data_IF_740445165855
#
_entry.id   IF_740445165855
#
_cell.length_a   1.000
_cell.length_b   1.000
_cell.length_c   1.000
_cell.angle_alpha   90.00
_cell.angle_beta   90.00
_cell.angle_gamma   90.00
#
_symmetry.space_group_name_H-M   'P 1'
#
loop_
_entity.id
_entity.type
_entity.pdbx_description
1 polymer ?
#
# COMPACT_ATOMS: atom_id res chain seq x y z
N UNK A 1 2.82 -30.67 6.99
CA UNK A 1 3.04 -32.12 8.35
C UNK A 1 2.19 -33.33 7.39
N UNK A 2 3.12 -34.53 7.52
CA UNK A 2 2.35 -35.79 7.32
C UNK A 2 2.90 -36.82 8.11
N UNK A 3 1.76 -37.42 8.54
CA UNK A 3 2.40 -38.40 9.41
C UNK A 3 2.43 -39.90 8.90
N UNK A 4 3.68 -40.06 9.51
CA UNK A 4 5.09 -41.34 9.00
C UNK A 4 4.39 -42.71 9.62
N UNK A 5 4.08 -42.95 10.58
CA UNK A 5 3.43 -44.14 11.55
C UNK A 5 3.54 -43.50 12.96
N UNK A 6 3.74 -44.72 13.47
CA UNK A 6 3.16 -44.61 15.45
C UNK A 6 4.70 -45.55 16.02
N UNK A 7 4.77 -45.31 17.12
CA UNK A 7 5.80 -45.66 18.00
C UNK A 7 5.14 -46.34 19.11
N UNK A 8 5.94 -47.50 19.49
CA UNK A 8 5.07 -48.19 21.12
C UNK A 8 5.07 -47.09 22.13
N UNK A 9 6.41 -46.48 22.55
CA UNK A 9 6.77 -45.72 23.90
C UNK A 9 6.97 -44.11 23.04
N UNK A 10 7.06 -43.41 24.46
CA UNK A 10 7.70 -42.04 24.30
C UNK A 10 9.14 -41.91 24.50
N UNK A 11 9.59 -43.26 24.91
CA UNK A 11 11.20 -43.00 24.49
C UNK A 11 11.54 -43.74 22.82
N UNK A 12 10.89 -44.60 23.01
CA UNK A 12 11.29 -44.60 21.44
C UNK A 12 11.01 -43.58 20.24
N UNK A 13 9.69 -42.74 20.36
CA UNK A 13 9.41 -41.74 19.60
C UNK A 13 10.42 -40.51 19.64
N UNK A 14 10.92 -40.48 20.83
CA UNK A 14 11.84 -39.60 21.43
C UNK A 14 13.38 -39.56 20.69
N UNK A 15 13.56 -41.07 20.91
CA UNK A 15 14.52 -41.63 20.09
C UNK A 15 15.17 -41.47 18.72
N UNK A 16 13.57 -41.53 18.48
CA UNK A 16 14.02 -41.51 16.95
C UNK A 16 13.69 -39.81 16.15
N UNK A 17 13.05 -39.49 16.97
CA UNK A 17 12.84 -38.10 16.72
C UNK A 17 14.35 -37.21 17.03
N UNK A 18 15.25 -37.90 18.16
CA UNK A 18 16.47 -37.00 18.02
C UNK A 18 17.54 -37.45 16.69
N UNK A 19 17.47 -38.99 16.20
CA UNK A 19 17.88 -39.12 15.03
C UNK A 19 17.77 -38.69 13.65
N UNK A 20 16.01 -38.66 13.64
CA UNK A 20 15.96 -37.74 12.43
C UNK A 20 16.23 -36.12 12.74
N UNK A 21 16.49 -35.77 13.70
CA UNK A 21 17.48 -34.05 13.83
C UNK A 21 18.54 -34.14 13.82
N UNK A 22 19.29 -34.92 13.99
CA UNK A 22 20.45 -35.15 13.13
C UNK A 22 21.12 -35.61 11.38
N UNK A 23 19.74 -35.89 11.45
CA UNK A 23 19.41 -35.85 9.44
C UNK A 23 18.90 -34.83 8.71
N UNK A 24 18.84 -33.70 9.91
CA UNK A 24 18.15 -32.33 9.47
C UNK A 24 16.79 -32.32 8.93
N UNK A 25 16.00 -33.22 9.88
CA UNK A 25 14.57 -33.45 9.37
C UNK A 25 13.99 -33.28 10.52
N UNK A 26 13.12 -32.36 10.75
CA UNK A 26 12.33 -31.96 11.95
C UNK A 26 10.83 -32.89 11.94
N UNK A 27 10.84 -33.08 13.01
CA UNK A 27 9.75 -34.11 13.61
C UNK A 27 9.19 -33.66 14.69
N UNK A 28 7.61 -33.77 14.32
CA UNK A 28 7.04 -33.87 15.95
C UNK A 28 6.24 -35.41 16.52
N UNK A 29 6.04 -35.41 17.80
CA UNK A 29 5.37 -36.46 18.22
C UNK A 29 4.30 -35.91 19.01
N UNK A 30 3.14 -37.29 19.09
CA UNK A 30 2.01 -36.58 19.32
C UNK A 30 1.15 -37.79 20.11
N UNK A 31 1.03 -38.29 21.45
CA UNK A 31 0.27 -38.97 22.22
C UNK A 31 -0.91 -39.91 21.78
N UNK A 32 -1.13 -40.63 21.06
CA UNK A 32 -2.46 -40.87 20.57
C UNK A 32 -3.62 -41.93 21.73
N UNK A 33 -4.53 -42.17 21.55
CA UNK A 33 -5.51 -42.52 22.36
C UNK A 33 -5.33 -43.99 22.72
N UNK A 34 -4.78 -44.60 21.94
CA UNK A 34 -4.14 -46.20 22.44
C UNK A 34 -2.79 -46.15 23.18
N UNK A 35 -2.38 -44.95 23.66
CA UNK A 35 -1.21 -45.50 24.41
C UNK A 35 -0.03 -44.83 23.35
N UNK A 36 0.12 -45.41 22.02
CA UNK A 36 1.44 -45.10 20.80
C UNK A 36 1.23 -44.04 20.91
N UNK A 37 2.52 -43.28 20.29
CA UNK A 37 3.01 -41.80 19.67
C UNK A 37 3.09 -42.20 18.08
N UNK A 38 2.11 -41.11 17.54
CA UNK A 38 2.27 -40.86 16.25
C UNK A 38 3.79 -39.66 15.63
N UNK A 39 4.02 -40.35 14.59
CA UNK A 39 4.98 -38.92 14.36
C UNK A 39 5.09 -38.47 12.89
N UNK A 40 5.07 -37.11 12.65
CA UNK A 40 4.36 -36.35 12.28
C UNK A 40 6.33 -35.92 11.46
N UNK A 41 6.27 -35.75 10.36
CA UNK A 41 7.68 -34.50 9.38
C UNK A 41 6.91 -33.59 8.91
N UNK A 42 7.45 -32.30 9.01
CA UNK A 42 7.42 -31.10 9.01
C UNK A 42 7.31 -30.85 7.43
N UNK A 43 8.82 -31.28 6.43
CA UNK A 43 8.83 -30.81 5.23
C UNK A 43 8.46 -32.11 4.35
N UNK A 44 7.43 -31.76 3.04
CA UNK A 44 6.77 -33.02 2.39
C UNK A 44 7.96 -33.72 1.79
N UNK A 45 9.30 -33.13 1.52
CA UNK A 45 10.03 -33.46 0.60
C UNK A 45 10.94 -34.81 1.36
N UNK A 46 10.92 -34.68 2.43
CA UNK A 46 11.99 -35.34 3.71
C UNK A 46 10.67 -36.56 4.00
N UNK A 47 9.26 -36.81 3.87
CA UNK A 47 8.40 -37.94 4.02
C UNK A 47 9.02 -39.38 3.37
N UNK A 48 9.64 -39.53 2.58
CA UNK A 48 9.89 -40.78 2.21
C UNK A 48 10.84 -41.26 2.71
N UNK A 49 12.08 -40.37 3.25
CA UNK A 49 13.60 -41.14 3.72
C UNK A 49 12.77 -41.38 4.91
N UNK A 50 11.90 -40.18 5.43
CA UNK A 50 11.87 -40.21 6.78
C UNK A 50 11.20 -41.80 7.03
N UNK A 51 10.16 -42.36 6.19
CA UNK A 51 9.46 -43.02 6.38
C UNK A 51 10.89 -44.53 6.32
N UNK A 52 11.51 -44.54 5.51
CA UNK A 52 12.76 -45.68 4.89
C UNK A 52 13.22 -45.74 6.09
N UNK A 53 13.72 -44.40 7.10
CA UNK A 53 14.48 -44.49 8.14
C UNK A 53 13.79 -44.99 9.65
N UNK A 54 12.35 -45.15 9.47
CA UNK A 54 11.53 -45.28 10.41
C UNK A 54 11.19 -47.18 10.41
N UNK A 55 10.86 -47.37 9.54
CA UNK A 55 11.46 -49.17 8.73
C UNK A 55 12.45 -49.58 9.03
N UNK A 56 13.84 -49.04 9.13
CA UNK A 56 15.05 -49.47 9.49
C UNK A 56 15.20 -49.32 11.24
N UNK A 57 14.38 -48.09 12.06
CA UNK A 57 14.48 -48.18 13.11
C UNK A 57 13.61 -49.35 13.55
N UNK A 58 12.66 -49.95 13.38
CA UNK A 58 11.60 -50.62 13.77
C UNK A 58 12.10 -51.82 14.12
N UNK A 59 13.28 -51.96 12.89
CA UNK A 59 13.76 -53.81 13.01
C UNK A 59 14.81 -53.80 13.84
N UNK A 60 15.67 -52.48 14.23
CA UNK A 60 16.64 -52.64 15.42
C UNK A 60 16.81 -51.37 15.92
N UNK A 61 15.78 -51.13 17.46
CA UNK A 61 15.85 -49.72 17.85
C UNK A 61 16.91 -49.45 18.75
N UNK A 62 17.84 -50.52 19.12
CA UNK A 62 18.44 -50.24 19.94
C UNK A 62 20.13 -50.17 19.60
N UNK A 63 20.40 -50.04 17.96
CA UNK A 63 21.23 -49.69 17.01
C UNK A 63 22.18 -48.46 17.80
N UNK A 64 23.64 -48.76 17.83
CA UNK A 64 24.36 -47.68 18.36
C UNK A 64 24.03 -46.15 17.96
N UNK A 65 23.78 -46.45 16.53
CA UNK A 65 23.33 -44.99 15.80
C UNK A 65 22.12 -44.30 16.14
N UNK A 66 21.40 -45.03 16.82
CA UNK A 66 20.36 -44.12 17.33
C UNK A 66 20.49 -43.48 18.89
N UNK A 67 21.15 -44.03 19.90
CA UNK A 67 22.00 -44.06 21.12
C UNK A 67 22.51 -43.09 21.09
N UNK A 68 23.49 -42.98 20.18
CA UNK A 68 24.65 -41.57 20.20
C UNK A 68 23.85 -40.63 19.28
N UNK A 69 22.69 -40.50 18.78
CA UNK A 69 22.02 -39.34 18.13
C UNK A 69 21.41 -38.43 19.07
N UNK A 70 21.47 -38.53 20.76
CA UNK A 70 20.64 -38.08 21.74
C UNK A 70 21.77 -36.75 21.78
N UNK A 71 22.67 -36.92 22.09
CA UNK A 71 23.99 -35.82 22.61
C UNK A 71 24.16 -35.17 21.36
N UNK A 72 24.03 -35.52 20.66
CA UNK A 72 23.74 -34.51 18.93
C UNK A 72 22.76 -33.70 18.71
N UNK A 73 21.40 -34.31 18.91
CA UNK A 73 20.13 -33.46 19.12
C UNK A 73 19.98 -32.43 19.91
N UNK A 74 20.68 -32.72 21.12
CA UNK A 74 20.96 -31.60 22.10
C UNK A 74 21.74 -30.67 21.79
N UNK A 75 22.65 -30.83 21.13
CA UNK A 75 23.66 -29.52 20.61
C UNK A 75 22.47 -29.07 19.77
N UNK A 76 21.93 -29.61 18.25
CA UNK A 76 21.36 -28.90 17.48
C UNK A 76 20.18 -28.07 17.86
N UNK A 77 19.74 -28.70 19.11
CA UNK A 77 18.42 -28.06 19.60
C UNK A 77 18.77 -26.51 20.48
N UNK A 78 19.73 -26.79 21.08
CA UNK A 78 20.60 -25.74 21.95
C UNK A 78 21.17 -24.30 20.55
N UNK A 79 21.97 -24.73 19.91
CA UNK A 79 22.10 -23.87 18.60
C UNK A 79 20.69 -23.07 17.93
N UNK A 80 19.60 -24.23 17.96
CA UNK A 80 18.50 -23.35 17.32
C UNK A 80 18.07 -22.63 18.22
N UNK A 81 18.26 -22.50 19.29
CA UNK A 81 17.27 -22.10 20.52
C UNK A 81 18.09 -20.80 20.65
N UNK A 82 19.64 -20.28 19.94
CA UNK A 82 20.04 -19.77 20.67
C UNK A 82 19.90 -18.46 19.63
N UNK A 83 19.85 -19.44 17.58
CA UNK A 83 19.58 -18.05 16.79
C UNK A 83 17.78 -18.24 16.88
N UNK A 84 16.86 -18.78 17.27
CA UNK A 84 15.65 -18.14 18.05
C UNK A 84 15.72 -17.27 19.01
N UNK A 85 16.34 -16.91 19.70
CA UNK A 85 15.94 -16.28 20.82
C UNK A 85 17.08 -14.85 20.13
N UNK A 86 18.36 -14.92 19.26
CA UNK A 86 18.96 -13.69 18.58
C UNK A 86 18.14 -13.44 17.36
N UNK A 87 17.53 -14.29 17.20
CA UNK A 87 15.72 -13.71 16.19
C UNK A 87 15.22 -12.90 16.98
N UNK A 88 14.53 -13.42 17.22
CA UNK A 88 13.80 -12.60 18.92
C UNK A 88 14.06 -10.97 19.19
N UNK A 89 15.17 -11.38 19.56
CA UNK A 89 16.08 -9.96 20.00
C UNK A 89 15.70 -8.77 18.96
N UNK A 90 15.83 -9.27 17.69
CA UNK A 90 15.89 -8.04 16.40
C UNK A 90 14.41 -8.00 15.62
N UNK A 91 13.15 -9.05 16.77
CA UNK A 91 12.22 -8.49 16.03
C UNK A 91 11.49 -7.34 17.29
N UNK A 92 11.18 -6.08 16.63
CA UNK A 92 10.42 -5.41 17.34
C UNK A 92 9.30 -5.39 17.25
N UNK A 93 8.42 -5.47 18.74
CA UNK A 93 6.76 -5.81 18.84
C UNK A 93 6.74 -4.75 18.59
N UNK A 94 5.56 -4.51 16.97
CA UNK A 94 5.07 -3.57 16.79
C UNK A 94 3.47 -4.26 17.04
N UNK A 95 2.79 -3.48 18.23
CA UNK A 95 1.76 -3.95 19.02
C UNK A 95 0.64 -3.00 17.27
N UNK A 96 0.09 -3.58 16.99
CA UNK A 96 -1.80 -3.20 16.62
C UNK A 96 -2.31 -2.96 16.78
N UNK A 97 -2.51 -1.57 17.41
CA UNK A 97 -4.38 -1.49 17.96
C UNK A 97 -4.62 -1.17 16.75
N UNK A 98 -5.69 -2.41 16.61
CA UNK A 98 -7.21 -1.76 15.59
C UNK A 98 -6.58 -1.23 14.94
N UNK A 99 -5.87 -1.80 13.27
CA UNK A 99 -5.50 -1.10 11.94
C UNK A 99 -4.43 -1.98 11.54
N UNK A 100 -4.29 -2.02 10.10
CA UNK A 100 -3.08 -2.28 9.19
C UNK A 100 -2.06 -2.47 10.11
N UNK A 101 -1.18 -3.33 9.54
CA UNK A 101 0.47 -3.00 10.86
C UNK A 101 0.76 -1.66 9.83
N UNK A 102 1.70 -0.82 10.64
CA UNK A 102 2.16 0.30 10.03
C UNK A 102 1.47 1.62 9.58
N UNK A 103 -0.20 1.45 10.02
CA UNK A 103 -1.10 2.83 9.70
C UNK A 103 -0.58 3.35 11.40
N UNK A 104 -0.27 4.37 11.27
CA UNK A 104 -0.12 5.21 12.33
C UNK A 104 0.18 6.31 12.10
N UNK A 105 0.40 7.80 12.61
CA UNK A 105 0.72 9.15 11.70
C UNK A 105 1.98 9.66 13.22
N UNK A 106 2.19 8.30 13.95
CA UNK A 106 3.61 8.74 14.74
C UNK A 106 4.67 8.24 13.54
N UNK A 107 5.71 9.26 13.17
CA UNK A 107 7.03 9.41 12.38
C UNK A 107 6.32 9.55 10.97
N UNK A 108 5.01 9.98 11.13
CA UNK A 108 4.78 10.33 9.47
C UNK A 108 4.36 12.07 9.43
N UNK A 109 4.94 13.32 9.67
CA UNK A 109 4.97 14.69 9.54
C UNK A 109 4.34 14.92 8.56
N UNK A 110 4.59 14.12 7.36
CA UNK A 110 3.97 15.07 6.09
C UNK A 110 2.64 14.16 5.81
N UNK A 111 2.37 13.26 6.06
CA UNK A 111 1.21 13.00 5.84
C UNK A 111 0.18 13.18 6.97
N UNK A 112 1.05 13.60 8.20
CA UNK A 112 -0.50 14.11 9.35
C UNK A 112 -0.67 15.39 8.57
N UNK A 113 0.49 16.62 7.96
CA UNK A 113 0.23 17.57 7.51
C UNK A 113 -0.80 17.75 6.92
N UNK A 114 -0.58 16.94 5.33
CA UNK A 114 -1.64 17.00 4.41
C UNK A 114 -2.92 16.53 4.93
N UNK A 115 -3.18 15.71 5.89
CA UNK A 115 -4.28 15.42 6.51
C UNK A 115 -5.33 16.68 6.90
N UNK A 116 -4.14 16.95 7.49
CA UNK A 116 -4.75 18.64 8.14
C UNK A 116 -5.10 19.39 7.25
N UNK A 117 -4.78 19.65 6.70
CA UNK A 117 -4.40 21.06 5.65
C UNK A 117 -5.77 20.52 4.69
N UNK A 118 -5.58 18.98 4.09
CA UNK A 118 -7.04 19.12 3.41
C UNK A 118 -8.51 19.08 4.00
N UNK A 119 -8.50 18.55 4.97
CA UNK A 119 -10.13 18.57 6.25
C UNK A 119 -10.14 20.14 6.97
N UNK A 120 -8.97 20.84 6.92
CA UNK A 120 -9.10 22.54 7.11
C UNK A 120 -9.75 23.07 6.32
N UNK A 121 -8.92 23.13 5.22
CA UNK A 121 -9.66 23.72 4.06
C UNK A 121 -10.90 23.31 3.32
N UNK A 122 -11.17 21.74 3.58
CA UNK A 122 -12.68 21.48 3.21
C UNK A 122 -13.72 21.86 3.96
N UNK A 123 -13.34 21.95 5.86
CA UNK A 123 -14.10 22.38 6.69
C UNK A 123 -14.57 24.24 6.04
N UNK A 124 -13.63 24.56 6.20
CA UNK A 124 -13.43 26.15 5.43
C UNK A 124 -14.80 26.25 4.21
N UNK A 125 -13.87 25.37 3.17
CA UNK A 125 -14.97 25.39 2.14
C UNK A 125 -16.68 24.81 2.47
N UNK A 126 -17.00 23.85 3.11
CA UNK A 126 -18.43 23.50 3.51
C UNK A 126 -18.56 24.43 4.47
N UNK A 127 -17.75 25.54 5.12
CA UNK A 127 -19.03 26.09 6.45
C UNK A 127 -18.51 27.48 6.64
N UNK A 128 -17.50 27.55 5.83
CA UNK A 128 -17.31 29.48 5.68
C UNK A 128 -17.28 29.92 4.20
N UNK A 129 -18.02 29.18 3.68
CA UNK A 129 -18.19 29.68 1.92
C UNK A 129 -20.06 30.10 2.04
N UNK A 130 -19.98 31.65 1.17
CA UNK A 130 -21.56 32.38 1.38
C UNK A 130 -22.13 31.74 -0.23
N UNK A 131 -20.72 31.09 -1.23
CA UNK A 131 -21.22 31.35 -2.51
C UNK A 131 -21.59 31.85 -3.64
N UNK A 132 -21.83 33.13 -2.56
CA UNK A 132 -22.47 34.52 -3.47
C UNK A 132 -21.22 35.17 -3.83
N UNK A 133 -20.83 35.28 -5.47
CA UNK A 133 -20.01 35.92 -6.16
C UNK A 133 -19.47 37.31 -5.91
N UNK A 134 -20.40 37.71 -5.21
CA UNK A 134 -20.72 39.54 -5.04
C UNK A 134 -19.79 39.45 -3.50
N UNK A 135 -20.04 38.51 -2.49
CA UNK A 135 -19.61 38.63 -1.40
C UNK A 135 -18.66 37.27 -0.53
N UNK A 136 -17.94 37.00 -1.50
CA UNK A 136 -17.41 35.79 -0.98
C UNK A 136 -16.98 35.15 0.12
N UNK A 137 -17.57 34.46 0.70
CA UNK A 137 -16.87 33.63 2.01
C UNK A 137 -15.45 33.71 2.09
N UNK A 138 -14.57 33.57 3.55
CA UNK A 138 -13.57 33.01 3.17
C UNK A 138 -13.24 31.51 2.74
N UNK A 139 -14.46 30.86 2.74
CA UNK A 139 -14.12 29.17 1.94
C UNK A 139 -14.09 29.51 0.94
N UNK A 140 -14.28 30.58 -0.08
CA UNK A 140 -14.74 31.04 -1.54
C UNK A 140 -13.83 31.79 -2.01
N UNK A 141 -13.09 32.23 -1.32
CA UNK A 141 -10.96 32.95 -1.83
C UNK A 141 -10.25 31.47 -1.39
N UNK A 142 -10.53 30.97 -0.43
CA UNK A 142 -9.36 29.91 -0.34
C UNK A 142 -9.24 28.84 -1.65
N UNK A 143 -10.99 28.42 -1.94
CA UNK A 143 -11.39 27.84 -2.88
C UNK A 143 -10.50 28.39 -4.30
N UNK A 144 -11.24 29.64 -4.47
CA UNK A 144 -10.39 30.36 -5.91
C UNK A 144 -9.37 30.57 -5.60
N UNK A 145 -8.30 30.89 -4.82
CA UNK A 145 -7.08 31.28 -4.51
C UNK A 145 -6.27 29.65 -5.32
N UNK A 146 -6.73 28.62 -4.56
CA UNK A 146 -6.25 27.22 -4.83
C UNK A 146 -6.56 26.15 -5.85
N UNK A 147 -7.59 26.90 -6.60
CA UNK A 147 -8.25 26.25 -7.83
C UNK A 147 -7.54 25.88 -8.98
N UNK A 148 -6.95 25.10 -9.76
CA UNK A 148 -6.18 24.82 -11.18
C UNK A 148 -6.38 26.75 -12.43
N UNK A 149 -7.80 26.95 -12.10
CA UNK A 149 -7.69 28.36 -12.79
C UNK A 149 -7.87 29.46 -11.82
N UNK A 150 -8.23 30.99 -11.60
CA UNK A 150 -8.71 32.03 -10.47
C UNK A 150 -9.93 32.23 -11.44
N UNK A 151 -10.89 32.38 -10.60
CA UNK A 151 -12.47 32.58 -10.64
C UNK A 151 -12.39 33.52 -11.97
N UNK A 152 -11.48 34.42 -11.61
CA UNK A 152 -11.94 35.26 -13.17
C UNK A 152 -11.34 34.91 -14.29
N UNK A 153 -10.53 33.76 -14.58
CA UNK A 153 -9.23 33.59 -15.37
C UNK A 153 -10.58 32.14 -16.22
N UNK A 154 -10.87 31.32 -15.00
CA UNK A 154 -12.12 30.03 -14.96
C UNK A 154 -13.23 31.05 -16.23
N UNK A 155 -13.81 32.34 -15.62
CA UNK A 155 -15.16 32.60 -16.48
C UNK A 155 -14.61 32.92 -17.86
N UNK A 156 -13.10 33.69 -17.50
CA UNK A 156 -12.70 34.36 -19.18
C UNK A 156 -12.05 32.85 -20.07
N UNK A 157 -12.38 31.65 -19.69
CA UNK A 157 -11.61 30.25 -20.03
C UNK A 157 -12.63 29.83 -21.10
N UNK A 158 -14.59 30.08 -20.25
CA UNK A 158 -15.61 29.67 -20.81
C UNK A 158 -16.30 30.51 -22.06
N UNK A 159 -15.53 31.67 -21.85
CA UNK A 159 -16.15 32.96 -23.14
C UNK A 159 -15.31 32.99 -24.40
N UNK A 160 -13.97 32.50 -23.47
CA UNK A 160 -13.10 33.50 -24.99
C UNK A 160 -12.78 32.22 -25.94
N UNK A 161 -12.62 32.62 -27.62
CA UNK A 161 -12.52 31.40 -28.16
C UNK A 161 -11.70 30.46 -28.27
N UNK A 162 -10.46 31.28 -27.70
CA UNK A 162 -8.37 30.69 -27.25
C UNK A 162 -9.44 29.97 -25.73
N UNK A 163 -9.59 28.62 -25.68
CA UNK A 163 -9.37 28.00 -24.23
C UNK A 163 -8.25 27.73 -23.70
N UNK A 164 -7.52 28.43 -23.24
CA UNK A 164 -6.46 28.35 -23.16
C UNK A 164 -6.28 28.01 -21.01
N UNK A 165 -5.85 26.61 -20.75
CA UNK A 165 -6.02 26.14 -19.64
C UNK A 165 -5.08 26.94 -18.44
N UNK A 166 -3.79 27.62 -19.03
CA UNK A 166 -3.01 27.94 -18.57
C UNK A 166 -3.11 29.36 -17.97
N UNK A 167 -3.77 30.19 -17.99
CA UNK A 167 -4.13 31.43 -18.02
C UNK A 167 -3.70 32.24 -16.65
N UNK A 168 -3.97 31.79 -15.82
CA UNK A 168 -3.50 31.86 -14.27
C UNK A 168 -2.16 31.69 -14.11
N UNK A 169 -1.58 30.35 -14.02
CA UNK A 169 -0.19 29.92 -14.86
C UNK A 169 0.77 31.22 -14.80
N UNK A 170 0.55 31.73 -16.39
CA UNK A 170 0.60 32.53 -17.24
C UNK A 170 0.94 33.88 -16.30
N UNK A 171 0.59 33.90 -15.36
CA UNK A 171 0.19 36.03 -14.74
C UNK A 171 1.30 35.38 -13.52
N UNK A 172 1.99 33.63 -13.27
CA UNK A 172 2.77 33.37 -12.55
C UNK A 172 1.93 32.98 -11.43
N UNK A 173 1.02 32.71 -11.33
CA UNK A 173 0.09 31.64 -10.12
C UNK A 173 0.62 30.45 -10.30
N UNK A 174 2.05 29.81 -10.40
CA UNK A 174 2.54 28.55 -10.25
C UNK A 174 1.79 27.79 -9.26
N UNK A 175 1.40 28.10 -7.75
CA UNK A 175 1.04 27.18 -7.44
C UNK A 175 0.14 26.43 -7.94
N UNK A 176 -1.28 26.65 -8.39
CA UNK A 176 -2.01 26.21 -9.34
C UNK A 176 -2.07 25.38 -9.82
N UNK A 177 -0.92 24.60 -10.00
CA UNK A 177 -0.10 23.32 -11.05
C UNK A 177 0.18 22.31 -9.85
N UNK A 178 -0.13 22.76 -8.12
CA UNK A 178 -0.42 21.87 -7.26
C UNK A 178 -1.59 21.47 -6.55
N UNK A 179 -1.82 23.04 -5.97
CA UNK A 179 -2.84 23.27 -4.65
C UNK A 179 -4.45 22.72 -5.03
N UNK A 180 -4.75 22.82 -6.75
CA UNK A 180 -5.94 21.83 -6.79
C UNK A 180 -6.32 20.31 -5.71
N UNK A 181 -5.05 19.83 -5.32
CA UNK A 181 -4.78 18.60 -4.90
C UNK A 181 -5.29 18.81 -3.69
N UNK A 182 -5.31 19.80 -2.86
CA UNK A 182 -5.47 20.09 -1.41
C UNK A 182 -7.30 20.47 -1.65
N UNK A 183 -7.92 20.70 -2.35
CA UNK A 183 -9.25 20.84 -2.35
C UNK A 183 -10.07 19.78 -2.13
N UNK A 184 -11.46 19.92 -1.90
CA UNK A 184 -12.42 19.02 -2.01
C UNK A 184 -13.32 19.31 -2.16
N UNK A 185 -14.59 18.95 -2.47
CA UNK A 185 -15.87 18.68 -2.78
C UNK A 185 -16.50 19.40 -1.56
N UNK A 186 -17.36 20.77 -1.41
CA UNK A 186 -17.38 22.04 -0.13
C UNK A 186 -18.88 21.81 -0.52
N UNK A 187 -19.66 21.39 -1.31
CA UNK A 187 -21.43 21.04 -1.71
C UNK A 187 -21.59 19.59 -1.61
N UNK A 188 -23.00 19.48 -0.42
CA UNK A 188 -23.85 18.14 -0.58
C UNK A 188 -23.14 17.09 -0.17
N UNK A 189 -24.11 16.11 0.51
CA UNK A 189 -24.10 14.94 0.87
C UNK A 189 -22.10 14.29 0.68
N UNK A 190 -21.83 14.34 -0.67
CA UNK A 190 -20.91 14.03 -1.29
C UNK A 190 -19.34 14.54 -0.72
N UNK A 191 -19.75 15.82 -0.30
CA UNK A 191 -18.39 16.59 0.13
C UNK A 191 -17.50 15.70 1.14
N UNK A 192 -18.39 14.89 2.29
CA UNK A 192 -17.72 14.50 3.61
C UNK A 192 -17.29 13.15 3.30
N UNK A 193 -17.74 12.61 2.29
CA UNK A 193 -17.49 11.00 1.83
C UNK A 193 -16.02 11.56 0.66
N UNK A 194 -15.74 12.49 0.23
CA UNK A 194 -15.14 12.53 -1.11
C UNK A 194 -13.64 12.84 -0.58
N UNK A 195 -13.34 13.98 0.87
CA UNK A 195 -12.48 14.17 1.89
C UNK A 195 -12.52 12.93 2.92
N UNK A 196 -13.61 12.14 3.54
CA UNK A 196 -13.15 11.48 3.85
C UNK A 196 -12.16 10.07 3.22
N UNK A 197 -12.72 9.58 2.17
CA UNK A 197 -12.43 8.63 1.40
C UNK A 197 -10.86 8.79 1.22
N UNK A 198 -10.61 10.01 0.74
CA UNK A 198 -9.50 10.54 0.11
C UNK A 198 -8.40 10.23 1.37
N UNK A 199 -8.93 10.84 2.65
CA UNK A 199 -7.91 11.16 3.61
C UNK A 199 -7.52 9.68 4.54
N UNK A 200 -8.68 8.69 3.93
CA UNK A 200 -8.71 7.27 4.61
C UNK A 200 -7.60 6.77 3.96
N UNK A 201 -7.41 6.81 2.42
CA UNK A 201 -6.59 6.43 1.77
C UNK A 201 -5.35 6.60 2.00
N UNK A 202 -5.28 7.91 2.08
CA UNK A 202 -3.49 8.43 2.09
C UNK A 202 -3.23 8.47 3.93
N UNK A 203 -3.93 7.93 4.50
CA UNK A 203 -3.79 7.34 6.14
C UNK A 203 -3.32 6.38 6.00
N UNK A 204 -3.61 4.93 4.96
CA UNK A 204 -3.24 4.02 4.85
C UNK A 204 -2.09 3.56 3.83
N UNK A 205 -1.85 4.44 3.20
CA UNK A 205 -0.55 4.88 2.36
C UNK A 205 0.07 5.40 2.93
N UNK A 206 0.47 6.71 2.99
CA UNK A 206 1.22 7.61 3.51
C UNK A 206 2.04 7.41 5.07
N UNK A 207 1.72 7.34 5.66
CA UNK A 207 2.64 6.62 6.78
C UNK A 207 3.44 5.42 6.56
N UNK A 208 3.28 4.69 6.02
CA UNK A 208 4.05 3.42 5.37
C UNK A 208 5.14 4.06 4.63
N UNK A 209 5.03 5.06 3.45
CA UNK A 209 5.81 5.19 2.57
C UNK A 209 6.54 6.16 3.23
N UNK A 210 6.01 7.02 4.07
CA UNK A 210 6.87 8.25 4.12
C UNK A 210 8.13 7.67 5.53
N UNK A 211 7.41 6.81 5.82
CA UNK A 211 8.67 6.34 6.84
C UNK A 211 9.58 5.15 6.53
N UNK A 212 9.68 4.54 5.25
CA UNK A 212 10.53 4.40 4.18
C UNK A 212 11.17 5.39 3.54
N UNK A 213 10.95 6.16 3.02
CA UNK A 213 11.56 7.15 1.93
C UNK A 213 11.75 7.93 2.74
N UNK A 214 11.22 8.65 3.74
CA UNK A 214 11.57 9.82 4.69
C UNK A 214 11.02 10.73 4.24
N UNK A 215 10.98 11.95 5.20
CA UNK A 215 9.53 12.64 4.91
C UNK A 215 10.09 13.83 3.72
N UNK A 216 11.02 14.06 3.79
CA UNK A 216 11.53 14.89 2.45
C UNK A 216 11.15 14.30 0.94
N UNK A 217 11.97 12.91 0.96
CA UNK A 217 11.56 12.44 -0.59
C UNK A 217 9.67 12.16 -0.49
N UNK A 218 9.28 11.79 0.65
CA UNK A 218 7.85 11.77 0.67
C UNK A 218 7.39 12.94 -0.07
N UNK A 219 7.48 14.02 0.74
CA UNK A 219 7.06 15.52 -0.04
C UNK A 219 7.21 15.81 -1.17
N UNK A 220 8.69 15.39 -1.69
CA UNK A 220 8.63 15.78 -2.92
C UNK A 220 8.05 14.45 -3.80
N UNK A 221 8.20 13.38 -3.38
CA UNK A 221 7.09 12.68 -4.26
C UNK A 221 5.51 13.01 -4.61
N UNK A 222 5.19 13.41 -3.32
CA UNK A 222 3.51 13.80 -3.07
C UNK A 222 3.29 14.84 -4.25
N UNK A 223 4.59 16.40 -4.59
CA UNK A 223 4.59 17.09 -5.30
C UNK A 223 4.43 17.06 -6.55
N UNK A 224 5.44 16.04 -6.79
CA UNK A 224 5.31 15.74 -8.54
C UNK A 224 4.18 14.83 -8.99
N UNK A 225 3.66 13.99 -8.07
CA UNK A 225 2.34 13.45 -8.26
C UNK A 225 1.63 14.62 -8.37
N UNK A 226 1.42 15.12 -7.47
CA UNK A 226 -0.15 16.48 -7.67
C UNK A 226 0.71 17.16 -8.80
N UNK A 227 2.23 17.60 -9.56
CA UNK A 227 1.83 17.81 -10.27
C UNK A 227 1.33 17.06 -11.80
N UNK A 228 1.75 16.17 -11.76
CA UNK A 228 1.28 14.93 -12.98
C UNK A 228 0.00 14.84 -13.04
N UNK A 229 -0.68 14.46 -12.50
CA UNK A 229 -2.20 14.51 -12.15
C UNK A 229 -3.12 15.79 -12.27
N UNK A 230 -2.80 16.86 -11.69
CA UNK A 230 -3.38 18.31 -12.31
C UNK A 230 -2.90 18.64 -14.02
N UNK A 231 -1.66 18.03 -14.36
CA UNK A 231 -1.51 18.43 -15.35
C UNK A 231 -2.09 17.59 -16.55
N UNK A 232 -2.59 15.95 -16.15
CA UNK A 232 -2.93 15.47 -17.13
C UNK A 232 -4.56 15.73 -17.13
N UNK A 233 -5.54 16.21 -15.86
CA UNK A 233 -6.84 16.90 -15.89
C UNK A 233 -6.25 18.20 -17.01
N UNK A 234 -5.90 18.91 -16.01
CA UNK A 234 -6.33 20.83 -16.45
C UNK A 234 -5.59 20.82 -18.31
N UNK A 235 -4.63 20.09 -18.26
CA UNK A 235 -4.00 20.60 -19.71
C UNK A 235 -3.76 19.42 -21.30
N UNK A 236 -3.86 18.47 -20.64
CA UNK A 236 -3.75 17.32 -21.65
C UNK A 236 -4.86 17.37 -22.49
N UNK A 237 -5.80 17.45 -21.85
CA UNK A 237 -7.31 18.03 -22.87
C UNK A 237 -7.02 19.21 -23.69
N UNK A 238 -6.23 19.69 -23.62
CA UNK A 238 -6.07 21.23 -24.53
C UNK A 238 -4.89 20.91 -25.80
N UNK A 239 -4.17 19.61 -25.31
CA UNK A 239 -3.39 19.29 -26.03
C UNK A 239 -3.61 17.93 -27.05
N UNK A 240 -3.99 16.88 -26.61
CA UNK A 240 -4.55 15.50 -27.05
C UNK A 240 -5.86 16.47 -28.41
N UNK A 241 -5.74 16.50 -29.50
CA UNK A 241 -6.40 17.07 -30.07
C UNK A 241 -7.94 15.69 -29.81
N UNK A 242 -9.26 15.59 -30.54
CA UNK A 242 -10.46 15.35 -30.03
C UNK A 242 -10.12 13.57 -30.42
N UNK A 243 -9.06 12.99 -30.26
CA UNK A 243 -9.06 11.80 -30.67
C UNK A 243 -10.44 11.18 -29.79
N UNK A 244 -10.42 9.51 -30.17
CA UNK A 244 -11.43 8.36 -29.90
C UNK A 244 -11.10 8.20 -28.44
N UNK A 245 -10.09 8.69 -27.61
CA UNK A 245 -9.79 8.54 -26.63
C UNK A 245 -10.12 9.31 -25.78
N UNK A 246 -10.38 10.76 -26.12
CA UNK A 246 -11.01 12.00 -25.63
C UNK A 246 -12.75 11.84 -25.47
N UNK A 247 -13.24 11.55 -27.15
CA UNK A 247 -14.08 11.55 -27.46
C UNK A 247 -15.07 10.45 -27.03
N UNK A 248 -14.16 9.09 -26.11
CA UNK A 248 -15.17 8.00 -25.77
C UNK A 248 -15.73 8.75 -24.40
N UNK A 249 -15.55 9.98 -24.02
CA UNK A 249 -16.16 10.61 -22.68
C UNK A 249 -15.68 11.70 -23.09
N UNK A 250 -17.77 12.69 -23.19
CA UNK A 250 -17.80 14.02 -23.06
C UNK A 250 -17.18 14.54 -21.83
N UNK A 251 -16.90 13.85 -21.25
CA UNK A 251 -16.74 14.39 -19.56
C UNK A 251 -15.35 14.15 -18.68
N UNK A 252 -14.55 13.89 -19.08
CA UNK A 252 -13.41 13.71 -17.80
C UNK A 252 -11.79 14.23 -17.82
N UNK A 253 -11.66 15.38 -18.68
CA UNK A 253 -10.75 16.12 -18.43
C UNK A 253 -11.32 17.77 -18.18
N UNK A 254 -10.90 18.61 -17.42
CA UNK A 254 -10.95 20.26 -17.47
C UNK A 254 -10.31 20.40 -16.81
N UNK A 255 -10.93 22.26 -16.83
CA UNK A 255 -9.79 23.10 -15.72
C UNK A 255 -10.27 23.18 -14.33
N UNK A 256 -11.94 22.38 -14.06
CA UNK A 256 -12.69 22.25 -13.03
C UNK A 256 -13.01 21.09 -12.55
N UNK A 257 -11.30 20.83 -11.26
CA UNK A 257 -11.45 19.75 -10.32
C UNK A 257 -11.06 20.06 -8.95
N UNK A 258 -10.99 19.19 -8.25
CA UNK A 258 -9.93 19.12 -7.37
C UNK A 258 -10.28 17.78 -6.40
N UNK A 259 -9.60 17.55 -5.43
CA UNK A 259 -8.79 16.32 -4.42
C UNK A 259 -7.79 15.78 -5.17
N UNK A 260 -8.08 15.49 -3.67
CA UNK A 260 -6.20 14.26 -3.42
C UNK A 260 -6.21 13.32 -4.07
N UNK A 261 -7.36 12.64 -4.81
CA UNK A 261 -7.38 11.37 -5.40
C UNK A 261 -5.99 11.01 -6.38
N UNK A 262 -5.91 11.99 -7.04
CA UNK A 262 -4.74 11.56 -7.89
C UNK A 262 -3.24 11.26 -8.16
N UNK A 263 -3.40 12.23 -6.62
CA UNK A 263 -1.74 11.49 -5.59
C UNK A 263 -2.21 10.51 -5.44
N UNK A 264 -3.37 9.97 -4.81
CA UNK A 264 -3.20 8.53 -3.82
C UNK A 264 -3.07 7.44 -5.36
N UNK A 265 -3.47 7.82 -6.21
CA UNK A 265 -3.14 6.62 -7.27
C UNK A 265 -2.43 6.78 -7.76
N UNK A 266 -1.12 7.99 -7.59
CA UNK A 266 -0.10 7.64 -7.68
C UNK A 266 1.26 7.14 -6.74
N UNK A 267 0.67 7.41 -5.34
CA UNK A 267 1.48 7.06 -4.40
C UNK A 267 1.30 5.27 -4.37
N UNK A 268 -0.23 4.92 -4.53
CA UNK A 268 -0.02 3.56 -5.16
C UNK A 268 0.40 2.60 -6.40
N UNK A 269 0.94 3.43 -6.93
CA UNK A 269 1.13 3.00 -8.60
C UNK A 269 2.66 2.69 -8.44
N UNK A 270 3.24 3.90 -7.27
CA UNK A 270 4.96 3.75 -7.09
C UNK A 270 4.95 2.70 -5.71
N UNK A 271 3.82 2.53 -5.12
CA UNK A 271 4.05 1.75 -3.91
C UNK A 271 4.30 0.09 -4.89
N UNK A 272 2.84 0.18 -5.71
CA UNK A 272 2.86 -1.51 -6.34
C UNK A 272 4.22 -1.61 -7.10
N UNK A 273 4.68 -1.16 -7.67
CA UNK A 273 5.44 -1.09 -9.02
C UNK A 273 7.09 -1.73 -7.92
N UNK A 274 7.14 -0.87 -7.43
CA UNK A 274 8.35 -0.73 -6.31
C UNK A 274 8.50 -2.11 -5.44
N UNK A 275 7.16 -1.95 -4.72
CA UNK A 275 7.09 -3.47 -4.07
C UNK A 275 7.39 -4.96 -4.59
N UNK A 276 6.85 -4.78 -5.88
CA UNK A 276 7.07 -6.01 -6.79
C UNK A 276 7.87 -6.22 -7.76
N UNK A 277 8.90 -5.33 -8.14
CA UNK A 277 10.33 -4.98 -8.36
C UNK A 277 11.38 -5.39 -7.41
N UNK A 278 11.21 -4.81 -6.17
CA UNK A 278 12.57 -4.25 -5.80
C UNK A 278 12.28 -5.30 -3.96
N UNK A 279 11.80 -6.49 -3.79
CA UNK A 279 11.44 -7.41 -2.38
C UNK A 279 12.21 -6.74 -1.43
N UNK A 280 13.21 -6.15 -1.53
CA UNK A 280 13.83 -5.62 -0.04
C UNK A 280 13.41 -4.01 0.14
N UNK A 281 12.07 -3.71 -0.52
CA UNK A 281 11.48 -2.48 -0.24
C UNK A 281 10.99 -2.60 1.08
N UNK A 282 10.85 -3.67 1.46
CA UNK A 282 10.14 -4.22 2.71
C UNK A 282 8.92 -3.51 3.42
N UNK A 283 7.90 -3.34 2.15
CA UNK A 283 6.18 -2.83 2.07
C UNK A 283 5.64 -4.25 0.99
N UNK A 284 4.49 -4.65 1.59
CA UNK A 284 3.90 -4.88 1.03
C UNK A 284 2.41 -4.65 0.81
N UNK A 285 1.77 -4.19 -0.39
CA UNK A 285 0.47 -3.82 -0.26
C UNK A 285 -0.55 -4.89 0.66
N UNK A 286 -1.30 -4.29 0.98
CA UNK A 286 -2.62 -5.51 1.52
C UNK A 286 -3.48 -5.56 0.42
N UNK A 287 -3.67 -6.73 -0.07
CA UNK A 287 -4.76 -7.09 -0.94
C UNK A 287 -6.25 -6.47 -1.05
N UNK A 288 -5.95 -6.39 -0.09
CA UNK A 288 -8.08 -5.73 0.03
C UNK A 288 -7.72 -4.11 -0.16
N UNK A 289 -6.66 -3.23 0.18
CA UNK A 289 -6.13 -1.83 -0.02
C UNK A 289 -6.09 -2.03 -1.61
N UNK A 290 -5.56 -3.19 -2.49
CA UNK A 290 -5.28 -2.93 -3.84
C UNK A 290 -6.70 -3.25 -4.46
N UNK A 291 -7.35 -4.39 -4.28
CA UNK A 291 -8.87 -4.38 -4.86
C UNK A 291 -9.73 -2.98 -4.37
N UNK A 292 -9.92 -2.17 -3.38
CA UNK A 292 -10.53 -1.27 -3.54
C UNK A 292 -9.96 -0.50 -4.39
N UNK A 293 -8.69 0.11 -4.04
CA UNK A 293 -8.06 1.43 -5.13
C UNK A 293 -9.12 0.85 -6.60
N UNK A 294 -8.51 -0.49 -7.50
CA UNK A 294 -8.92 -0.71 -8.63
C UNK A 294 -10.05 -0.91 -8.82
N UNK A 295 -10.71 -1.24 -7.85
CA UNK A 295 -12.50 -1.32 -8.11
C UNK A 295 -13.02 0.17 -8.74
N UNK A 296 -12.20 0.55 -7.17
CA UNK A 296 -13.21 2.49 -7.04
C UNK A 296 -12.26 3.15 -8.72
N UNK A 297 -11.18 2.69 -9.22
CA UNK A 297 -10.97 3.35 -10.61
C UNK A 297 -11.95 2.81 -11.49
N UNK A 298 -12.02 1.91 -11.71
CA UNK A 298 -12.98 1.21 -13.08
C UNK A 298 -14.22 1.97 -12.73
N UNK A 299 -14.93 1.91 -11.08
CA UNK A 299 -16.32 2.23 -11.05
C UNK A 299 -16.56 4.06 -11.48
N UNK A 300 -15.19 4.69 -11.28
CA UNK A 300 -14.97 5.73 -11.74
C UNK A 300 -14.88 6.15 -13.30
N UNK A 301 -14.30 5.56 -13.83
CA UNK A 301 -13.51 5.24 -15.34
C UNK A 301 -15.29 4.92 -16.52
N UNK A 302 -15.77 3.97 -15.41
CA UNK A 302 -17.45 3.99 -16.38
C UNK A 302 -18.55 4.15 -15.39
N UNK A 303 -18.05 5.78 -15.22
CA UNK A 303 -18.92 6.63 -14.94
C UNK A 303 -20.26 5.88 -13.43
N UNK A 304 -19.85 4.99 -13.29
CA UNK A 304 -21.22 4.46 -12.37
C UNK A 304 -20.85 5.51 -10.84
N UNK A 305 -19.60 6.44 -10.71
CA UNK A 305 -19.15 7.11 -9.85
C UNK A 305 -18.92 8.27 -10.58
N UNK A 306 -20.19 9.25 -10.80
CA UNK A 306 -20.25 10.74 -11.65
C UNK A 306 -19.50 11.55 -10.84
N UNK A 307 -19.04 13.07 -11.94
CA UNK A 307 -17.89 13.49 -10.98
C UNK A 307 -16.52 13.64 -10.83
N UNK A 308 -15.95 12.61 -11.52
CA UNK A 308 -14.41 12.49 -10.94
C UNK A 308 -13.71 12.53 -12.03
N UNK A 309 -12.25 13.28 -11.20
CA UNK A 309 -11.62 13.94 -12.03
C UNK A 309 -10.42 12.64 -12.64
N UNK A 310 -10.97 11.80 -13.35
CA UNK A 310 -10.34 10.54 -14.20
C UNK A 310 -9.18 10.72 -14.60
N UNK A 311 -8.95 11.43 -15.72
CA UNK A 311 -7.54 11.93 -15.63
C UNK A 311 -6.51 12.18 -14.98
N UNK A 312 -7.13 12.78 -13.79
CA UNK A 312 -5.95 13.02 -12.68
C UNK A 312 -5.89 11.59 -11.77
N UNK A 313 -6.90 10.73 -11.49
CA UNK A 313 -6.26 9.62 -11.55
C UNK A 313 -5.18 8.67 -12.34
N UNK A 314 -5.54 8.53 -13.48
CA UNK A 314 -4.82 7.53 -14.80
C UNK A 314 -3.12 8.49 -14.48
N UNK A 315 -3.58 9.85 -14.68
CA UNK A 315 -1.98 10.76 -14.51
C UNK A 315 -1.08 10.37 -13.18
N UNK A 316 -2.20 10.10 -12.23
CA UNK A 316 -1.06 10.06 -10.74
C UNK A 316 -0.88 8.64 -10.74
N UNK A 317 -1.68 7.72 -11.12
CA UNK A 317 -1.40 6.03 -11.19
C UNK A 317 0.00 6.39 -12.26
N UNK A 318 0.06 6.46 -13.55
CA UNK A 318 1.16 6.45 -14.36
C UNK A 318 2.55 6.95 -14.04
N UNK A 319 2.49 8.17 -13.59
CA UNK A 319 3.76 9.10 -12.94
C UNK A 319 4.23 8.13 -11.47
N UNK A 320 3.25 7.75 -10.80
CA UNK A 320 3.34 6.82 -9.73
C UNK A 320 3.87 5.54 -10.48
N UNK A 321 3.63 4.35 -11.49
CA UNK A 321 3.95 3.63 -12.02
C UNK A 321 5.53 3.65 -12.14
N UNK A 322 5.55 4.97 -13.23
CA UNK A 322 7.32 5.49 -13.46
C UNK A 322 8.07 5.23 -12.84
N UNK A 323 7.76 6.13 -11.00
CA UNK A 323 8.65 6.68 -10.17
C UNK A 323 8.98 5.31 -9.38
N UNK A 324 7.82 4.64 -9.53
CA UNK A 324 8.57 3.08 -8.73
C UNK A 324 9.10 2.23 -9.31
N UNK A 325 9.27 1.95 -10.90
CA UNK A 325 10.29 1.69 -11.56
C UNK A 325 11.28 1.93 -11.83
N UNK A 326 11.58 3.39 -12.38
CA UNK A 326 12.84 4.27 -11.99
C UNK A 326 13.75 3.86 -11.13
N UNK A 327 13.10 4.28 -9.68
CA UNK A 327 13.90 4.04 -8.73
C UNK A 327 14.04 2.89 -7.92
N UNK A 328 13.21 1.88 -8.42
CA UNK A 328 13.56 0.06 -8.26
C UNK A 328 15.10 -0.30 -9.74
N UNK A 329 15.27 0.56 -10.57
CA UNK A 329 15.83 -0.01 -11.01
C UNK A 329 17.21 0.79 -10.87
N UNK A 330 17.03 2.05 -10.32
CA UNK A 330 18.09 2.76 -10.32
C UNK A 330 19.16 2.33 -8.99
N UNK A 331 18.62 1.16 -7.55
CA UNK A 331 18.86 0.57 -6.73
C UNK A 331 19.73 -0.87 -7.04
N UNK A 332 19.87 -1.12 -8.07
CA UNK A 332 20.25 -2.21 -8.63
C UNK A 332 21.71 -2.28 -9.14
#
# INVERSE_FOLDING_TARGET
>A
MRQIGKLASDQLASRFSDYLLTLGIHSKTDRASDGEYLLWIHEENQVDQARSELEAFRSNPDDARYRSAADEAAGIRKMEQLKERERRKNIHDVKPRGGVPGAGLSGAPVTKAIIVICVVIALLGMFASTHDLKDPGIGDEIYGAFSFLSPEDLQAYYISPDKDPLRSIKKGQVWRLITPALLHQNVGRMALLHVGFNMYMLYMLGPILERRLGSLQFLFLNVVLALASNLAQGVLPSILDETALVRFSNAYGGVQFLGYSGVIYGLFGFLWIRSSLDPTFGIMLVQSSIMILMVWFFLCWFGVIQNVANLAHTGGLVAGLLLGYLTAIMRR
#
